data_IF_546495060543
#
_entry.id   IF_546495060543
#
_cell.length_a   1.000
_cell.length_b   1.000
_cell.length_c   1.000
_cell.angle_alpha   90.00
_cell.angle_beta   90.00
_cell.angle_gamma   90.00
#
_symmetry.space_group_name_H-M   'P 1'
#
loop_
_entity.id
_entity.type
_entity.pdbx_description
1 polymer ?
#
# COMPACT_ATOMS: atom_id res chain seq x y z
N UNK A 1 -42.87 -3.44 23.76
CA UNK A 1 -41.16 -4.36 24.28
C UNK A 1 -39.96 -3.30 23.37
N UNK A 2 -39.55 -2.91 23.98
CA UNK A 2 -38.09 -2.21 23.11
C UNK A 2 -37.42 -3.22 22.66
N UNK A 3 -37.00 -3.13 21.12
CA UNK A 3 -35.43 -3.64 21.04
C UNK A 3 -34.29 -3.34 21.64
N UNK A 4 -33.82 -4.27 22.39
CA UNK A 4 -32.82 -3.21 22.61
C UNK A 4 -31.39 -3.04 21.77
N UNK A 5 -31.08 -1.88 21.78
CA UNK A 5 -29.95 -1.28 20.86
C UNK A 5 -28.56 -1.75 20.37
N UNK A 6 -28.42 -2.82 19.98
CA UNK A 6 -27.49 -3.70 19.78
C UNK A 6 -26.52 -2.83 18.67
N UNK A 7 -26.02 -1.49 19.71
CA UNK A 7 -24.90 -0.52 18.84
C UNK A 7 -23.30 -1.04 18.73
N UNK A 8 -23.47 -1.61 20.15
CA UNK A 8 -21.63 -1.23 20.39
C UNK A 8 -20.70 -2.26 20.65
N UNK A 9 -21.39 -3.52 20.71
CA UNK A 9 -21.16 -5.17 20.57
C UNK A 9 -19.60 -5.22 19.82
N UNK A 10 -19.73 -4.24 18.16
CA UNK A 10 -18.36 -4.82 17.46
C UNK A 10 -17.30 -3.63 17.77
N UNK A 11 -17.47 -2.27 18.68
CA UNK A 11 -16.63 -1.36 18.51
C UNK A 11 -15.93 -1.94 20.29
N UNK A 12 -17.00 -2.76 20.81
CA UNK A 12 -16.14 -3.35 22.23
C UNK A 12 -15.23 -4.44 22.14
N UNK A 13 -15.63 -5.35 21.39
CA UNK A 13 -14.77 -6.52 21.22
C UNK A 13 -13.38 -5.67 19.84
N UNK A 14 -13.78 -4.78 19.14
CA UNK A 14 -12.37 -4.31 18.45
C UNK A 14 -11.25 -3.75 19.76
N UNK A 15 -12.26 -2.87 20.69
CA UNK A 15 -11.48 -2.55 21.75
C UNK A 15 -10.44 -3.61 22.66
N UNK A 16 -11.28 -4.52 23.03
CA UNK A 16 -10.64 -5.25 23.96
C UNK A 16 -9.56 -6.48 23.27
N UNK A 17 -9.99 -6.43 21.96
CA UNK A 17 -8.74 -6.91 20.98
C UNK A 17 -7.36 -6.39 20.81
N UNK A 18 -7.63 -5.33 20.38
CA UNK A 18 -6.55 -3.97 20.73
C UNK A 18 -5.89 -4.54 22.26
N UNK A 19 -6.47 -4.41 22.87
CA UNK A 19 -6.04 -4.36 24.32
C UNK A 19 -4.97 -5.52 24.56
N UNK A 20 -5.85 -6.38 24.20
CA UNK A 20 -5.12 -7.85 24.45
C UNK A 20 -3.88 -8.01 23.89
N UNK A 21 -4.00 -7.60 22.43
CA UNK A 21 -3.07 -7.60 21.36
C UNK A 21 -1.83 -6.76 22.02
N UNK A 22 -2.14 -5.85 22.53
CA UNK A 22 -0.77 -4.80 23.12
C UNK A 22 0.01 -5.14 23.92
N UNK A 23 -0.90 -5.71 25.08
CA UNK A 23 -0.49 -6.22 26.67
C UNK A 23 0.43 -7.65 26.03
N UNK A 24 0.01 -8.66 24.95
CA UNK A 24 0.99 -9.61 24.83
C UNK A 24 2.38 -8.99 23.84
N UNK A 25 2.21 -8.43 23.28
CA UNK A 25 3.82 -7.13 22.67
C UNK A 25 4.40 -6.73 23.70
N UNK A 26 3.97 -6.11 24.53
CA UNK A 26 4.38 -5.22 25.85
C UNK A 26 5.21 -6.79 26.45
N UNK A 27 5.14 -7.81 26.78
CA UNK A 27 5.43 -9.38 27.88
C UNK A 27 6.41 -9.40 26.64
N UNK A 28 6.40 -9.20 25.64
CA UNK A 28 7.00 -9.79 24.47
C UNK A 28 8.76 -8.43 24.10
N UNK A 29 8.19 -7.53 24.54
CA UNK A 29 9.19 -5.92 24.63
C UNK A 29 9.09 -5.66 23.02
N UNK A 30 8.40 -6.24 22.05
CA UNK A 30 8.09 -5.90 20.50
C UNK A 30 7.37 -4.68 20.50
N UNK A 31 8.37 -3.91 19.08
CA UNK A 31 7.15 -2.93 19.06
C UNK A 31 5.45 -2.85 18.86
N UNK A 32 4.91 -1.62 19.71
CA UNK A 32 3.58 -1.21 19.22
C UNK A 32 2.64 -1.02 18.30
N UNK A 33 3.69 -0.44 17.37
CA UNK A 33 3.33 -0.32 15.97
C UNK A 33 3.02 -1.34 15.20
N UNK A 34 4.47 -2.31 15.27
CA UNK A 34 4.28 -3.56 14.34
C UNK A 34 3.08 -4.45 14.73
N UNK A 35 2.33 -4.07 16.50
CA UNK A 35 1.62 -4.91 16.83
C UNK A 35 0.09 -4.92 15.96
N UNK A 36 0.10 -3.17 16.38
CA UNK A 36 -1.11 -2.81 15.42
C UNK A 36 -1.22 -3.41 13.72
N UNK A 37 -0.17 -2.95 13.26
CA UNK A 37 -0.11 -3.70 11.81
C UNK A 37 -0.23 -4.99 11.61
N UNK A 38 0.12 -5.87 12.57
CA UNK A 38 -0.40 -6.92 12.30
C UNK A 38 -1.61 -7.38 12.12
N UNK A 39 -2.32 -6.87 13.62
CA UNK A 39 -3.84 -6.44 13.70
C UNK A 39 -4.89 -6.36 12.09
N UNK A 40 -4.30 -4.81 11.79
CA UNK A 40 -4.75 -4.46 10.30
C UNK A 40 -4.55 -5.36 9.48
N UNK A 41 -3.60 -6.48 9.43
CA UNK A 41 -3.34 -7.42 7.93
C UNK A 41 -3.66 -8.67 7.92
N UNK A 42 -4.70 -8.87 9.65
CA UNK A 42 -4.87 -10.25 10.42
C UNK A 42 -6.32 -10.43 9.12
N UNK A 43 -6.17 -11.78 8.37
CA UNK A 43 -7.09 -11.96 8.00
C UNK A 43 -8.17 -12.52 8.99
N UNK A 44 -9.24 -11.95 8.48
CA UNK A 44 -10.75 -12.61 9.86
C UNK A 44 -11.57 -14.36 9.57
N UNK A 45 -11.21 -14.37 7.77
CA UNK A 45 -11.44 -15.21 7.46
C UNK A 45 -10.77 -15.42 5.95
N UNK A 46 -10.48 -16.98 5.40
CA UNK A 46 -9.38 -17.38 4.46
C UNK A 46 -10.14 -16.72 3.22
N UNK A 47 -11.72 -16.16 2.90
CA UNK A 47 -12.17 -16.09 2.22
C UNK A 47 -12.51 -14.50 1.66
N UNK A 48 -11.94 -13.33 3.22
CA UNK A 48 -12.29 -11.93 2.89
C UNK A 48 -11.21 -11.07 3.25
N UNK A 49 -10.66 -10.17 2.04
CA UNK A 49 -9.84 -9.53 2.45
C UNK A 49 -9.49 -8.90 4.29
N UNK A 50 -8.44 -8.45 4.02
CA UNK A 50 -7.75 -7.78 5.43
C UNK A 50 -8.34 -6.46 5.65
N UNK A 51 -8.50 -6.25 7.16
CA UNK A 51 -9.06 -4.63 7.21
C UNK A 51 -8.34 -3.44 6.69
N UNK A 52 -6.73 -3.98 6.18
CA UNK A 52 -5.73 -3.11 5.95
C UNK A 52 -6.52 -2.70 4.30
N UNK A 53 -6.79 -3.85 3.63
CA UNK A 53 -6.92 -4.09 2.17
C UNK A 53 -8.33 -3.63 1.96
N UNK A 54 -9.65 -3.85 2.77
CA UNK A 54 -10.58 -3.12 2.84
C UNK A 54 -10.71 -1.92 2.92
N UNK A 55 -10.16 -1.25 4.07
CA UNK A 55 -9.69 0.39 3.83
C UNK A 55 -8.29 1.10 3.43
N UNK A 56 -7.96 0.64 2.29
CA UNK A 56 -6.83 1.26 1.67
C UNK A 56 -6.77 0.39 0.10
N UNK A 57 -7.17 -0.58 0.00
CA UNK A 57 -7.59 -1.27 -1.78
C UNK A 57 -6.29 -1.84 -1.61
N UNK A 58 -4.98 -1.87 -0.48
CA UNK A 58 -3.97 -2.48 -1.05
C UNK A 58 -3.25 -3.18 -0.02
N UNK A 59 -2.54 -4.34 -0.19
CA UNK A 59 -2.36 -5.60 1.03
C UNK A 59 -0.76 -4.83 1.47
N UNK A 60 -0.80 -4.60 2.91
CA UNK A 60 0.12 -4.47 3.48
C UNK A 60 1.48 -5.43 3.81
N UNK A 61 2.59 -4.90 3.45
CA UNK A 61 3.78 -5.88 3.97
C UNK A 61 3.88 -6.28 5.98
N UNK A 62 3.82 -6.92 5.94
CA UNK A 62 3.61 -7.41 7.32
C UNK A 62 4.32 -8.77 8.03
N UNK A 63 5.34 -8.49 9.07
CA UNK A 63 6.18 -9.60 9.54
C UNK A 63 5.52 -10.79 9.73
N UNK A 64 4.14 -11.59 10.12
CA UNK A 64 3.25 -12.39 10.05
C UNK A 64 3.06 -13.08 8.77
N UNK A 65 3.89 -13.69 8.00
CA UNK A 65 3.07 -14.84 7.46
C UNK A 65 1.88 -14.76 6.61
N UNK A 66 1.46 -13.93 6.20
CA UNK A 66 -0.27 -13.82 5.32
C UNK A 66 0.27 -14.89 4.38
N UNK A 67 -0.30 -15.87 4.22
CA UNK A 67 -0.15 -17.21 3.05
C UNK A 67 -0.38 -16.49 1.55
N UNK A 68 0.76 -14.87 1.54
CA UNK A 68 0.38 -14.77 0.32
C UNK A 68 0.80 -16.27 -0.60
N UNK A 69 0.30 -16.97 -1.57
CA UNK A 69 1.28 -18.11 -1.98
C UNK A 69 1.77 -17.19 -3.17
N UNK A 70 3.18 -17.01 -3.29
CA UNK A 70 3.57 -16.39 -4.59
C UNK A 70 2.85 -16.98 -5.23
N UNK A 71 2.55 -16.35 -6.77
CA UNK A 71 2.31 -16.71 -7.94
C UNK A 71 3.57 -17.66 -8.17
N UNK A 72 2.82 -18.74 -8.82
CA UNK A 72 4.13 -19.89 -8.84
C UNK A 72 4.92 -19.52 -10.04
N UNK A 73 4.60 -18.47 -11.19
CA UNK A 73 6.00 -17.96 -11.58
C UNK A 73 6.23 -16.93 -11.52
N UNK A 74 7.41 -16.80 -10.74
CA UNK A 74 8.50 -15.75 -10.49
C UNK A 74 8.70 -15.10 -11.31
N UNK A 75 9.08 -16.09 -12.09
CA UNK A 75 9.73 -15.50 -13.66
C UNK A 75 8.75 -14.25 -14.68
N UNK A 76 7.81 -14.87 -15.17
CA UNK A 76 6.58 -13.89 -15.26
C UNK A 76 6.47 -12.95 -14.42
N UNK A 77 6.48 -12.71 -13.37
CA UNK A 77 5.86 -11.25 -12.43
C UNK A 77 7.23 -10.76 -12.65
N UNK A 78 8.54 -11.02 -12.73
CA UNK A 78 9.53 -10.55 -12.95
C UNK A 78 9.92 -9.69 -14.15
N UNK A 79 9.31 -10.75 -14.97
CA UNK A 79 9.24 -10.19 -16.72
C UNK A 79 8.18 -8.72 -16.68
N UNK A 80 7.45 -8.79 -16.03
CA UNK A 80 6.08 -7.85 -16.14
C UNK A 80 6.85 -6.75 -15.95
N UNK A 81 7.26 -6.99 -14.36
CA UNK A 81 7.88 -5.94 -13.34
C UNK A 81 8.89 -4.90 -14.37
N UNK A 82 9.71 -5.60 -15.44
CA UNK A 82 11.08 -5.31 -15.51
C UNK A 82 10.32 -4.15 -16.58
N UNK A 83 9.38 -5.06 -17.60
CA UNK A 83 8.58 -4.22 -18.99
C UNK A 83 7.97 -2.92 -18.28
N UNK A 84 7.25 -2.72 -17.29
CA UNK A 84 6.72 -1.79 -16.61
C UNK A 84 7.56 -0.75 -16.13
N UNK A 85 8.91 -1.28 -15.68
CA UNK A 85 10.07 -0.28 -15.45
C UNK A 85 10.46 0.62 -16.31
N UNK A 86 10.64 -0.44 -17.51
CA UNK A 86 11.26 -0.12 -18.88
C UNK A 86 10.28 1.24 -19.46
N UNK A 87 9.12 0.80 -19.62
CA UNK A 87 7.87 1.77 -20.06
C UNK A 87 7.92 3.23 -19.53
N UNK A 88 7.34 3.12 -18.26
CA UNK A 88 7.88 4.02 -16.90
C UNK A 88 9.50 5.07 -17.32
N UNK A 89 10.55 4.47 -17.39
CA UNK A 89 11.59 4.78 -17.54
C UNK A 89 11.57 5.64 -19.15
N UNK A 90 11.08 5.03 -19.90
CA UNK A 90 10.87 5.88 -21.42
C UNK A 90 10.12 6.99 -21.21
N UNK A 91 9.19 6.95 -20.79
CA UNK A 91 8.14 7.71 -21.08
C UNK A 91 8.76 9.44 -19.77
N UNK A 92 9.56 8.98 -18.76
CA UNK A 92 10.36 9.93 -18.37
C UNK A 92 11.39 10.57 -19.44
N UNK A 93 12.27 10.22 -19.94
CA UNK A 93 13.20 10.23 -20.54
C UNK A 93 12.25 11.11 -21.90
N UNK A 94 11.60 10.65 -22.64
CA UNK A 94 11.03 10.92 -23.40
C UNK A 94 10.04 12.89 -23.10
N UNK A 95 9.53 12.17 -21.95
CA UNK A 95 8.82 13.93 -21.49
C UNK A 95 10.04 14.74 -21.11
N UNK A 96 10.87 14.77 -20.28
CA UNK A 96 12.34 15.18 -20.53
C UNK A 96 12.67 16.02 -21.62
N UNK A 97 12.59 15.19 -22.75
CA UNK A 97 13.28 15.67 -24.24
C UNK A 97 12.44 16.34 -24.72
N UNK A 98 11.16 16.55 -24.68
CA UNK A 98 10.37 17.29 -24.74
C UNK A 98 9.73 18.47 -24.66
N UNK A 99 10.09 18.41 -23.05
CA UNK A 99 10.49 19.65 -22.55
C UNK A 99 11.64 20.32 -22.96
N UNK A 100 12.96 19.86 -23.14
CA UNK A 100 14.20 20.57 -23.19
C UNK A 100 13.84 21.03 -25.12
N UNK A 101 13.34 19.96 -25.75
CA UNK A 101 12.70 20.80 -27.16
C UNK A 101 12.01 22.08 -27.13
N UNK A 102 10.62 22.17 -26.31
CA UNK A 102 9.91 23.19 -26.50
C UNK A 102 10.72 24.33 -24.92
N UNK A 103 11.58 24.34 -24.74
CA UNK A 103 12.36 25.17 -23.74
C UNK A 103 13.11 25.98 -25.17
N UNK A 104 13.87 25.24 -26.02
CA UNK A 104 15.08 25.46 -26.62
C UNK A 104 14.31 26.05 -28.07
N UNK A 105 13.13 26.15 -28.08
CA UNK A 105 11.91 26.79 -29.01
C UNK A 105 11.55 28.06 -28.27
N UNK A 106 11.64 28.44 -27.74
CA UNK A 106 11.19 29.55 -26.78
C UNK A 106 12.28 30.45 -26.97
N UNK A 107 13.58 29.83 -27.03
CA UNK A 107 14.60 30.95 -26.32
C UNK A 107 15.17 31.96 -27.65
N UNK A 108 14.23 31.51 -29.36
CA UNK A 108 15.49 32.28 -30.59
C UNK A 108 14.37 33.63 -30.50
N UNK A 109 14.40 34.92 -29.84
CA UNK A 109 14.22 35.80 -29.93
C UNK A 109 15.06 36.19 -31.61
N UNK A 110 14.78 36.98 -32.52
CA UNK A 110 15.29 37.47 -33.44
C UNK A 110 15.86 38.52 -32.97
N UNK A 111 17.50 38.24 -33.40
CA UNK A 111 18.42 39.38 -33.24
C UNK A 111 18.31 40.29 -34.08
N UNK A 112 17.56 41.63 -33.65
CA UNK A 112 17.72 42.66 -34.32
C UNK A 112 18.93 43.21 -34.25
N UNK A 113 19.94 43.43 -35.27
CA UNK A 113 21.09 43.86 -35.35
C UNK A 113 20.78 45.02 -36.47
N UNK A 114 20.27 46.66 -36.11
CA UNK A 114 20.94 47.72 -36.92
C UNK A 114 20.86 48.74 -36.06
#
# INVERSE_FOLDING_TARGET
MAVPVAGHGFIERQVQTVKKTLIKYCETKEDSHLALLSLQVTLLRADMKSPAEMLNGRKYKATLLTKIQPPIDQEETRVKLAATQEEDRNIITNTHNQKYLEDNMHTQDPITKT
#
